data_IF_013169844939
#
_entry.id   IF_013169844939
#
_cell.length_a   1.000
_cell.length_b   1.000
_cell.length_c   1.000
_cell.angle_alpha   90.00
_cell.angle_beta   90.00
_cell.angle_gamma   90.00
#
_symmetry.space_group_name_H-M   'P 1'
#
loop_
_entity.id
_entity.type
_entity.pdbx_description
1 polymer ?
#
# COMPACT_ATOMS: atom_id res chain seq x y z
N UNK A 1 5.01 6.29 0.56
CA UNK A 1 5.78 4.90 -0.06
C UNK A 1 4.12 3.87 0.03
N UNK A 2 3.64 3.37 -0.98
CA UNK A 2 2.37 3.02 -1.13
C UNK A 2 2.15 1.54 -0.94
N UNK A 3 2.95 1.09 -0.33
CA UNK A 3 3.07 -0.19 0.22
C UNK A 3 3.55 -0.70 1.65
N UNK A 4 2.90 -2.13 1.88
CA UNK A 4 2.66 -2.19 3.24
C UNK A 4 2.62 -4.03 3.11
N UNK A 5 3.17 -4.41 4.65
CA UNK A 5 3.79 -5.94 5.16
C UNK A 5 1.74 -6.52 5.46
N UNK A 6 1.69 -7.78 5.11
CA UNK A 6 1.16 -8.80 5.17
C UNK A 6 1.33 -10.58 5.72
N UNK A 7 0.88 -10.68 6.52
CA UNK A 7 1.58 -12.04 7.15
C UNK A 7 0.39 -12.99 7.07
N UNK A 8 0.49 -13.98 5.65
CA UNK A 8 -0.62 -15.11 5.01
C UNK A 8 -0.28 -16.20 5.52
N UNK A 9 -1.16 -16.91 6.25
CA UNK A 9 -1.72 -18.35 6.82
C UNK A 9 -1.76 -18.67 5.82
N UNK A 10 -1.10 -19.94 4.95
CA UNK A 10 -1.35 -20.88 3.81
C UNK A 10 -1.46 -22.50 4.77
N UNK A 11 -2.96 -22.35 4.43
CA UNK A 11 -2.82 -24.08 5.22
C UNK A 11 -2.53 -25.00 4.79
N UNK A 12 -1.94 -26.17 5.48
CA UNK A 12 -1.59 -27.53 4.86
C UNK A 12 -2.73 -28.29 4.14
N UNK A 13 -2.23 -28.39 2.72
CA UNK A 13 -2.74 -29.21 2.04
C UNK A 13 -1.43 -29.75 0.84
N UNK A 14 -0.30 -30.28 1.73
CA UNK A 14 0.66 -30.87 0.44
C UNK A 14 0.93 -32.14 0.37
N UNK A 15 1.04 -32.94 -0.10
CA UNK A 15 0.80 -34.82 0.10
C UNK A 15 2.45 -34.61 0.45
N UNK A 16 3.24 -34.00 1.19
CA UNK A 16 4.70 -34.25 0.87
C UNK A 16 5.55 -33.99 -0.28
N UNK A 17 5.13 -33.66 -1.52
CA UNK A 17 5.93 -32.83 -2.48
C UNK A 17 6.84 -31.83 -1.33
N UNK A 18 7.80 -31.35 -2.02
CA UNK A 18 9.16 -30.20 -1.91
C UNK A 18 7.76 -29.08 -2.63
N UNK A 19 6.99 -28.30 -1.58
CA UNK A 19 6.87 -26.80 -1.86
C UNK A 19 7.75 -25.95 -2.50
N UNK A 20 7.12 -25.16 -3.50
CA UNK A 20 8.06 -24.39 -4.47
C UNK A 20 7.10 -22.60 -4.31
N UNK A 21 8.01 -22.08 -5.03
CA UNK A 21 7.16 -20.38 -4.73
C UNK A 21 5.20 -20.30 -5.61
N UNK A 22 5.79 -20.90 -6.23
CA UNK A 22 4.58 -21.19 -7.54
C UNK A 22 3.19 -21.89 -6.50
N UNK A 23 3.65 -22.98 -5.53
CA UNK A 23 2.68 -23.58 -5.03
C UNK A 23 1.81 -22.65 -3.70
N UNK A 24 2.65 -21.88 -3.38
CA UNK A 24 2.54 -20.91 -2.38
C UNK A 24 1.78 -19.67 -2.94
N UNK A 25 1.93 -19.16 -4.10
CA UNK A 25 1.64 -18.25 -5.02
C UNK A 25 0.20 -18.61 -5.57
N UNK A 26 -0.19 -19.89 -6.01
CA UNK A 26 -1.44 -20.52 -6.25
C UNK A 26 -1.95 -20.35 -4.77
N UNK A 27 -1.62 -20.67 -3.74
CA UNK A 27 -2.39 -20.48 -2.57
C UNK A 27 -2.92 -19.08 -2.11
N UNK A 28 -1.71 -17.89 -2.42
CA UNK A 28 -2.16 -16.79 -1.78
C UNK A 28 -3.15 -15.98 -2.95
N UNK A 29 -3.28 -16.35 -4.42
CA UNK A 29 -4.36 -15.73 -5.16
C UNK A 29 -5.60 -16.17 -4.46
N UNK A 30 -6.03 -17.08 -4.10
CA UNK A 30 -7.32 -17.75 -3.91
C UNK A 30 -7.37 -16.74 -2.73
N UNK A 31 -6.35 -17.02 -1.44
CA UNK A 31 -6.30 -16.60 -0.35
C UNK A 31 -6.76 -14.70 -0.33
N UNK A 32 -6.09 -14.41 -1.17
CA UNK A 32 -6.57 -12.70 -1.62
C UNK A 32 -7.44 -12.13 -2.33
N UNK A 33 -7.50 -12.63 -3.10
CA UNK A 33 -9.10 -12.58 -3.90
C UNK A 33 -10.30 -11.53 -3.99
N UNK A 34 -10.60 -12.22 -2.38
CA UNK A 34 -11.41 -11.01 -1.69
C UNK A 34 -10.99 -10.12 -1.23
N UNK A 35 -9.95 -9.49 -1.21
CA UNK A 35 -9.60 -7.90 -0.57
C UNK A 35 -8.71 -7.50 -2.22
N UNK A 36 -8.47 -8.10 -3.37
CA UNK A 36 -8.22 -7.22 -4.58
C UNK A 36 -9.23 -6.11 -4.77
N UNK A 37 -8.71 -4.96 -5.07
CA UNK A 37 -9.35 -3.50 -5.17
C UNK A 37 -9.89 -3.81 -6.67
N UNK A 38 -9.35 -4.46 -8.11
CA UNK A 38 -9.68 -4.75 -9.03
C UNK A 38 -10.19 -6.27 -9.32
N UNK A 39 -10.81 -6.63 -8.52
CA UNK A 39 -11.49 -7.88 -8.61
C UNK A 39 -12.90 -7.48 -9.40
N UNK A 40 -13.16 -8.18 -10.58
CA UNK A 40 -14.40 -7.94 -11.41
C UNK A 40 -15.18 -9.28 -11.05
N UNK A 41 -15.15 -10.13 -9.94
CA UNK A 41 -16.02 -11.37 -9.54
C UNK A 41 -16.91 -10.40 -8.92
N UNK A 42 -18.20 -10.92 -9.20
CA UNK A 42 -19.48 -10.67 -8.90
C UNK A 42 -19.74 -10.74 -7.33
N UNK A 43 -19.08 -11.94 -6.82
CA UNK A 43 -19.61 -12.20 -5.23
C UNK A 43 -19.16 -11.38 -4.61
N UNK A 44 -17.50 -10.79 -4.89
CA UNK A 44 -16.44 -9.32 -4.14
C UNK A 44 -17.16 -8.53 -4.53
N UNK A 45 -17.47 -7.90 -5.54
CA UNK A 45 -17.99 -6.49 -5.79
C UNK A 45 -19.66 -6.03 -5.50
N UNK A 46 -19.83 -4.83 -4.79
CA UNK A 46 -20.81 -3.96 -4.45
C UNK A 46 -21.08 -2.83 -5.95
N UNK A 47 -22.70 -2.51 -6.09
CA UNK A 47 -22.90 -1.67 -6.94
C UNK A 47 -22.86 -0.29 -6.21
N UNK A 48 -21.83 0.76 -6.27
CA UNK A 48 -21.96 1.71 -5.85
C UNK A 48 -22.83 2.63 -6.05
N UNK A 49 -23.82 3.24 -6.25
CA UNK A 49 -24.62 3.95 -6.57
C UNK A 49 -24.52 5.39 -6.76
N UNK A 50 -24.00 5.95 -7.97
CA UNK A 50 -22.97 7.68 -7.92
C UNK A 50 -24.36 8.26 -8.30
N UNK A 51 -25.45 7.69 -8.93
CA UNK A 51 -26.65 8.70 -9.70
C UNK A 51 -26.78 9.92 -9.40
N UNK A 52 -26.84 10.03 -8.29
CA UNK A 52 -27.27 11.57 -7.74
C UNK A 52 -26.30 12.56 -7.47
N UNK A 53 -25.45 12.11 -7.21
CA UNK A 53 -23.88 12.57 -7.16
C UNK A 53 -23.33 13.19 -8.36
N UNK A 54 -23.63 12.77 -9.38
CA UNK A 54 -23.01 12.66 -10.79
C UNK A 54 -24.29 13.32 -11.58
N UNK A 55 -25.33 13.28 -11.37
CA UNK A 55 -26.28 14.36 -11.85
C UNK A 55 -26.26 15.81 -11.72
N UNK A 56 -26.09 15.84 -9.80
CA UNK A 56 -25.39 17.50 -9.86
C UNK A 56 -23.81 17.56 -10.04
N UNK A 57 -23.06 17.24 -10.15
CA UNK A 57 -21.58 17.39 -10.80
C UNK A 57 -21.63 17.64 -12.67
N UNK A 58 -22.41 16.72 -13.12
CA UNK A 58 -23.10 17.05 -14.65
C UNK A 58 -23.68 18.36 -14.46
N UNK A 59 -24.34 19.00 -13.60
CA UNK A 59 -24.87 20.29 -13.91
C UNK A 59 -24.32 21.48 -13.01
N UNK A 60 -22.99 21.01 -12.19
CA UNK A 60 -22.85 22.52 -11.66
C UNK A 60 -21.13 22.76 -11.54
N UNK A 61 -20.58 21.60 -12.20
CA UNK A 61 -19.05 21.36 -12.39
C UNK A 61 -18.45 21.84 -13.24
N UNK A 62 -17.46 22.45 -13.56
CA UNK A 62 -16.57 22.76 -14.93
C UNK A 62 -15.02 22.05 -14.69
N UNK A 63 -14.68 21.65 -16.07
CA UNK A 63 -13.64 21.66 -16.06
C UNK A 63 -12.69 22.43 -16.76
N UNK A 64 -11.69 22.18 -16.74
CA UNK A 64 -10.94 23.03 -17.96
C UNK A 64 -10.53 22.07 -19.24
N UNK A 65 -10.36 23.27 -20.40
CA UNK A 65 -10.93 23.05 -21.21
C UNK A 65 -10.51 24.19 -22.83
N UNK A 66 -10.76 23.46 -23.79
CA UNK A 66 -10.02 24.32 -25.28
C UNK A 66 -10.98 24.20 -26.21
N UNK A 67 -11.31 25.49 -26.65
CA UNK A 67 -11.72 25.64 -27.57
C UNK A 67 -11.20 26.06 -28.59
N UNK A 68 -11.81 25.03 -29.59
CA UNK A 68 -10.75 25.37 -31.48
C UNK A 68 -11.96 26.78 -32.39
N UNK A 69 -11.34 26.84 -33.06
CA UNK A 69 -11.85 27.64 -33.59
C UNK A 69 -13.68 27.30 -34.67
N UNK A 70 -13.14 26.23 -34.30
CA UNK A 70 -15.08 25.82 -35.34
C UNK A 70 -15.59 25.44 -34.47
N UNK A 71 -15.67 25.81 -32.68
CA UNK A 71 -16.57 25.69 -31.89
C UNK A 71 -16.05 24.61 -31.08
N UNK A 72 -15.74 23.58 -31.67
CA UNK A 72 -15.99 22.22 -30.86
C UNK A 72 -14.55 22.83 -29.45
N UNK A 73 -14.77 21.80 -28.66
CA UNK A 73 -14.51 22.03 -27.09
C UNK A 73 -13.79 20.89 -26.80
N UNK A 74 -12.65 20.52 -25.93
CA UNK A 74 -11.88 19.38 -25.35
C UNK A 74 -11.80 20.08 -24.31
N UNK A 75 -11.34 18.75 -22.95
CA UNK A 75 -10.29 19.44 -21.75
C UNK A 75 -9.31 18.87 -22.19
N UNK A 76 -8.44 19.67 -21.06
CA UNK A 76 -6.81 20.04 -21.24
C UNK A 76 -6.04 18.52 -21.32
N UNK A 77 -6.87 17.99 -21.07
CA UNK A 77 -6.00 16.52 -20.97
C UNK A 77 -6.57 15.38 -22.21
N UNK A 78 -6.94 15.78 -22.88
CA UNK A 78 -7.58 15.22 -24.34
C UNK A 78 -6.50 15.02 -25.38
N UNK A 79 -6.48 13.38 -25.62
CA UNK A 79 -5.11 12.80 -26.51
C UNK A 79 -4.87 14.01 -27.78
N UNK A 80 -5.85 14.62 -28.44
CA UNK A 80 -6.21 15.05 -29.44
C UNK A 80 -5.37 16.35 -29.54
N UNK A 81 -5.19 17.18 -28.35
CA UNK A 81 -4.73 18.56 -28.10
C UNK A 81 -3.21 18.50 -27.65
N UNK A 82 -3.43 17.68 -26.70
CA UNK A 82 -1.79 17.13 -25.82
C UNK A 82 -0.89 16.42 -26.92
N UNK A 83 -1.11 15.95 -28.33
CA UNK A 83 -0.51 15.84 -29.64
C UNK A 83 0.51 17.26 -30.03
N UNK A 84 -0.74 17.70 -30.29
CA UNK A 84 0.17 18.73 -30.95
C UNK A 84 0.13 20.18 -29.98
N UNK A 85 -0.60 20.54 -28.70
CA UNK A 85 -0.20 21.76 -27.93
C UNK A 85 0.24 21.20 -26.75
N UNK A 86 0.15 22.47 -25.81
CA UNK A 86 0.15 21.87 -24.41
C UNK A 86 -0.08 23.73 -23.85
N UNK A 87 -0.41 23.45 -22.49
CA UNK A 87 -0.71 24.42 -21.44
C UNK A 87 0.09 24.65 -20.51
N UNK A 88 0.90 26.40 -20.57
CA UNK A 88 2.03 26.84 -19.31
C UNK A 88 1.38 27.91 -18.55
N UNK A 89 1.04 28.55 -17.64
CA UNK A 89 0.41 29.45 -17.07
C UNK A 89 -1.11 30.53 -17.90
N UNK A 90 -2.17 29.41 -18.11
CA UNK A 90 -3.14 29.87 -19.05
C UNK A 90 -2.93 30.15 -20.51
N UNK A 91 -1.37 30.24 -21.24
CA UNK A 91 -0.97 30.05 -22.28
C UNK A 91 -0.81 28.84 -23.41
N UNK A 92 -1.23 28.54 -24.11
CA UNK A 92 -1.45 27.65 -25.48
C UNK A 92 -0.32 27.71 -26.49
N UNK A 93 0.28 26.65 -26.07
CA UNK A 93 1.79 26.84 -27.27
C UNK A 93 1.76 25.39 -27.95
N UNK A 94 2.03 25.49 -29.32
CA UNK A 94 2.82 23.96 -30.06
C UNK A 94 3.67 23.77 -29.06
N UNK A 95 3.60 22.24 -29.71
CA UNK A 95 4.57 21.79 -29.48
C UNK A 95 5.92 21.39 -30.32
N UNK A 96 7.13 21.32 -29.63
CA UNK A 96 8.20 21.46 -31.12
C UNK A 96 8.19 20.29 -31.89
N UNK A 97 8.69 20.31 -33.01
CA UNK A 97 8.72 18.91 -33.66
C UNK A 97 9.07 17.88 -33.69
N UNK A 98 10.07 17.37 -32.16
CA UNK A 98 10.12 16.39 -31.81
C UNK A 98 9.89 15.76 -30.47
N UNK A 99 8.27 17.09 -30.25
CA UNK A 99 7.59 16.65 -29.04
C UNK A 99 7.53 17.60 -28.01
N UNK A 100 8.57 18.08 -27.82
CA UNK A 100 9.27 18.62 -26.83
C UNK A 100 8.13 19.88 -26.20
N UNK A 101 8.37 20.73 -24.83
CA UNK A 101 7.82 21.62 -25.00
C UNK A 101 8.74 22.98 -24.46
N UNK A 102 10.25 22.89 -24.83
CA UNK A 102 11.04 23.72 -24.59
C UNK A 102 10.93 25.07 -25.24
N UNK A 103 10.68 24.85 -26.52
CA UNK A 103 10.41 26.25 -27.69
C UNK A 103 9.45 27.34 -26.76
N UNK A 104 8.02 26.80 -26.33
CA UNK A 104 7.23 27.52 -26.33
C UNK A 104 6.69 28.20 -27.13
N UNK A 105 6.56 27.64 -28.33
CA UNK A 105 6.28 28.04 -29.32
C UNK A 105 4.77 28.62 -30.18
N UNK A 106 4.30 29.79 -29.93
CA UNK A 106 3.06 30.37 -30.39
C UNK A 106 3.15 30.58 -31.51
N UNK A 107 2.70 29.65 -32.41
CA UNK A 107 1.88 29.52 -33.85
C UNK A 107 0.74 30.43 -34.04
N UNK A 108 0.02 30.15 -34.91
CA UNK A 108 -1.57 31.10 -35.92
C UNK A 108 -2.17 29.74 -35.33
N UNK A 109 -2.01 28.76 -34.95
CA UNK A 109 -3.02 27.37 -34.39
C UNK A 109 -3.03 27.89 -33.28
N UNK A 110 -1.92 28.01 -32.55
CA UNK A 110 -1.83 27.91 -30.80
C UNK A 110 -2.76 29.19 -30.56
N UNK A 111 -2.34 30.14 -31.12
CA UNK A 111 -3.30 31.55 -30.46
C UNK A 111 -4.76 31.48 -31.17
N UNK A 112 -5.22 30.51 -31.87
CA UNK A 112 -6.41 30.43 -32.53
C UNK A 112 -7.25 29.62 -31.48
N UNK A 113 -6.75 29.03 -30.39
CA UNK A 113 -7.31 28.08 -29.79
C UNK A 113 -7.93 29.49 -28.41
N UNK A 114 -9.14 28.86 -27.55
CA UNK A 114 -9.11 29.70 -26.55
C UNK A 114 -9.39 28.51 -25.41
N UNK A 115 -8.64 29.20 -24.13
CA UNK A 115 -8.30 28.32 -23.44
C UNK A 115 -9.63 28.72 -22.10
N UNK A 116 -10.42 27.41 -21.94
CA UNK A 116 -11.69 28.21 -20.61
C UNK A 116 -10.96 27.39 -19.50
N UNK A 117 -10.98 28.27 -18.96
CA UNK A 117 -10.67 27.80 -17.22
C UNK A 117 -11.55 26.90 -16.71
N UNK A 118 -12.76 27.12 -17.09
CA UNK A 118 -14.29 26.86 -15.75
C UNK A 118 -15.22 26.84 -16.89
N UNK A 119 -15.56 25.58 -17.96
CA UNK A 119 -15.91 25.20 -19.21
C UNK A 119 -17.02 24.29 -18.12
N UNK A 120 -18.53 24.40 -18.16
CA UNK A 120 -19.65 23.52 -18.02
C UNK A 120 -19.11 22.72 -18.50
N UNK A 121 -19.89 21.26 -17.51
CA UNK A 121 -19.70 19.93 -18.37
C UNK A 121 -20.24 19.38 -19.10
N UNK A 122 -21.43 20.00 -19.54
CA UNK A 122 -22.55 20.16 -19.98
C UNK A 122 -22.18 20.86 -21.84
N UNK A 123 -20.69 21.05 -22.09
CA UNK A 123 -20.44 21.99 -23.55
C UNK A 123 -19.70 21.13 -23.41
N UNK A 124 -18.68 20.40 -22.62
CA UNK A 124 -18.24 18.94 -22.97
C UNK A 124 -18.34 17.78 -23.45
N UNK A 125 -19.53 17.38 -22.51
CA UNK A 125 -20.65 16.45 -22.83
C UNK A 125 -21.59 16.53 -22.94
N UNK A 126 -22.36 16.77 -24.35
CA UNK A 126 -23.67 16.74 -24.89
C UNK A 126 -24.68 15.96 -24.16
N UNK A 127 -24.55 14.44 -23.45
CA UNK A 127 -25.46 14.32 -22.59
C UNK A 127 -25.01 13.54 -21.20
N UNK A 128 -25.55 13.09 -20.34
CA UNK A 128 -25.22 12.84 -18.98
C UNK A 128 -24.69 11.59 -19.25
N UNK A 129 -25.06 10.81 -20.14
CA UNK A 129 -24.74 9.54 -19.91
C UNK A 129 -23.30 9.19 -21.04
N UNK A 130 -22.91 10.56 -21.49
CA UNK A 130 -21.34 10.57 -22.44
C UNK A 130 -20.91 10.65 -20.85
N UNK A 131 -21.19 11.95 -20.15
CA UNK A 131 -20.61 12.19 -19.49
C UNK A 131 -20.08 10.64 -18.57
N UNK A 132 -20.91 10.26 -17.96
CA UNK A 132 -20.85 8.90 -17.01
C UNK A 132 -19.95 8.41 -17.49
N UNK A 133 -19.96 7.88 -18.96
CA UNK A 133 -18.95 6.67 -19.09
C UNK A 133 -17.31 7.97 -19.97
N UNK A 134 -17.38 8.74 -20.61
CA UNK A 134 -16.18 9.03 -20.76
C UNK A 134 -15.44 9.96 -19.71
N UNK A 135 -16.00 10.84 -18.93
CA UNK A 135 -15.76 11.75 -17.95
C UNK A 135 -15.30 10.86 -17.06
N UNK A 136 -16.69 10.29 -16.15
CA UNK A 136 -16.23 9.55 -14.77
C UNK A 136 -15.77 8.03 -14.99
N UNK A 137 -15.99 7.72 -15.94
CA UNK A 137 -15.71 5.73 -16.06
C UNK A 137 -16.55 4.85 -15.33
N UNK A 138 -17.81 5.54 -15.14
CA UNK A 138 -18.78 4.91 -14.39
C UNK A 138 -19.70 4.03 -15.73
N UNK A 139 -20.38 3.00 -15.17
CA UNK A 139 -20.94 2.11 -15.12
C UNK A 139 -22.52 2.26 -15.58
N UNK A 140 -23.36 1.51 -16.10
CA UNK A 140 -25.00 1.37 -15.94
C UNK A 140 -25.30 0.30 -15.29
N UNK A 141 -26.00 -0.50 -14.16
CA UNK A 141 -27.01 -1.54 -14.38
C UNK A 141 -27.76 -1.61 -14.57
N UNK A 142 -28.58 -2.69 -14.42
CA UNK A 142 -30.09 -3.20 -15.05
C UNK A 142 -30.86 -2.17 -14.59
N UNK A 143 -31.37 -1.44 -13.36
CA UNK A 143 -32.06 -0.78 -13.32
C UNK A 143 -31.87 0.87 -13.19
N UNK A 144 -30.70 1.01 -13.99
CA UNK A 144 -30.51 2.27 -14.90
C UNK A 144 -29.59 3.34 -13.81
N UNK A 145 -28.90 3.07 -13.08
CA UNK A 145 -28.26 3.90 -11.88
C UNK A 145 -26.79 3.85 -12.61
N UNK A 146 -26.18 4.87 -12.47
CA UNK A 146 -24.41 5.21 -12.66
C UNK A 146 -23.69 4.97 -11.73
N UNK A 147 -22.77 4.40 -11.79
CA UNK A 147 -22.09 4.08 -10.58
C UNK A 147 -20.42 3.06 -11.13
N UNK A 148 -20.07 2.64 -10.21
CA UNK A 148 -18.69 1.35 -9.96
C UNK A 148 -19.17 0.40 -9.62
N UNK A 149 -18.66 -0.90 -9.78
CA UNK A 149 -18.48 -2.03 -8.70
C UNK A 149 -17.26 -1.57 -8.18
N UNK A 150 -17.69 -2.01 -6.94
CA UNK A 150 -16.30 -1.77 -6.06
C UNK A 150 -16.25 -3.40 -4.97
N UNK A 151 -14.99 -3.39 -4.67
CA UNK A 151 -14.82 -4.36 -3.81
C UNK A 151 -14.63 -3.46 -2.22
N UNK A 152 -15.83 -3.94 -1.44
CA UNK A 152 -15.86 -2.73 -0.22
C UNK A 152 -14.68 -3.47 0.92
N UNK A 153 -14.42 -4.80 0.55
CA UNK A 153 -12.87 -5.12 1.12
C UNK A 153 -11.24 -5.06 0.57
N UNK A 154 -11.60 -4.15 -0.49
CA UNK A 154 -10.41 -4.36 -1.04
C UNK A 154 -9.58 -3.68 -0.07
N UNK A 155 -8.06 -4.09 -0.34
CA UNK A 155 -7.03 -3.60 0.40
C UNK A 155 -5.80 -3.75 -0.27
N UNK A 156 -5.85 -3.84 -1.70
CA UNK A 156 -4.51 -4.19 -2.20
C UNK A 156 -4.62 -4.30 -4.06
N UNK A 157 -4.20 -3.27 -4.65
CA UNK A 157 -3.97 -3.25 -6.15
C UNK A 157 -2.93 -4.42 -7.20
N UNK A 158 -2.02 -4.89 -5.75
CA UNK A 158 -1.42 -5.81 -6.53
C UNK A 158 -0.29 -6.28 -5.42
N UNK A 159 0.10 -7.58 -5.72
CA UNK A 159 1.06 -7.93 -4.45
C UNK A 159 1.97 -8.93 -5.01
N UNK A 160 3.10 -9.28 -4.35
CA UNK A 160 3.95 -10.60 -4.00
C UNK A 160 4.58 -10.85 -3.03
N UNK A 161 4.98 -11.85 -3.26
CA UNK A 161 5.86 -12.78 -1.78
C UNK A 161 7.02 -11.83 -1.93
N UNK A 162 7.33 -11.64 -0.28
CA UNK A 162 8.37 -10.83 0.23
C UNK A 162 8.59 -9.32 -0.23
N UNK A 163 8.92 -8.82 -1.75
CA UNK A 163 9.16 -8.12 -2.09
C UNK A 163 9.78 -6.67 -1.15
N UNK A 164 9.54 -5.11 -0.83
CA UNK A 164 10.19 -4.62 0.11
C UNK A 164 10.22 -5.23 1.38
N UNK A 165 9.67 -6.27 1.84
CA UNK A 165 9.84 -6.91 3.13
C UNK A 165 10.17 -8.12 2.81
N UNK A 166 11.09 -8.73 1.79
CA UNK A 166 11.58 -9.57 2.06
C UNK A 166 12.37 -10.16 3.25
N UNK A 167 12.87 -11.35 3.52
CA UNK A 167 13.55 -11.66 4.78
C UNK A 167 13.07 -11.52 5.69
N UNK A 168 12.11 -11.48 6.13
CA UNK A 168 11.37 -11.31 7.74
C UNK A 168 11.50 -12.26 8.40
N UNK A 169 11.70 -13.69 8.06
CA UNK A 169 11.78 -14.93 8.58
C UNK A 169 12.92 -15.73 8.71
N UNK A 170 13.49 -16.53 9.93
CA UNK A 170 15.08 -16.85 9.63
C UNK A 170 14.23 -18.25 10.36
N UNK A 171 15.22 -19.01 9.43
CA UNK A 171 15.23 -20.71 9.18
C UNK A 171 16.85 -21.00 9.34
N UNK A 172 16.96 -21.93 9.20
CA UNK A 172 18.41 -23.09 9.02
C UNK A 172 18.61 -22.99 7.78
N UNK A 173 20.05 -23.08 7.51
CA UNK A 173 20.46 -22.69 6.53
C UNK A 173 20.15 -24.00 5.28
N UNK A 174 20.31 -24.82 5.40
CA UNK A 174 20.17 -26.29 5.42
C UNK A 174 18.22 -26.73 4.70
N UNK A 175 17.56 -25.57 5.36
CA UNK A 175 15.74 -25.73 5.02
C UNK A 175 15.71 -26.10 3.42
N UNK A 176 15.49 -26.86 2.80
CA UNK A 176 14.64 -26.98 1.55
C UNK A 176 12.76 -26.47 0.99
N UNK A 177 12.38 -26.52 2.15
CA UNK A 177 10.83 -25.93 2.65
C UNK A 177 10.59 -25.36 2.61
N UNK A 178 11.47 -24.34 1.90
CA UNK A 178 10.77 -23.00 2.06
C UNK A 178 11.28 -21.96 1.05
N UNK A 179 10.56 -20.50 0.86
CA UNK A 179 10.55 -19.99 -0.49
C UNK A 179 11.47 -18.21 0.34
N UNK A 180 12.25 -17.98 -0.81
CA UNK A 180 12.79 -16.82 -0.99
C UNK A 180 13.12 -16.33 -1.89
N UNK A 181 12.48 -14.89 -2.31
CA UNK A 181 12.31 -14.35 -3.81
C UNK A 181 12.98 -12.98 -3.84
N UNK A 182 13.80 -12.86 -2.37
CA UNK A 182 14.62 -11.80 -2.56
C UNK A 182 16.13 -12.07 -1.63
N UNK A 183 17.25 -11.09 -1.69
CA UNK A 183 17.80 -10.59 -0.77
C UNK A 183 17.38 -10.48 0.14
N UNK A 184 17.87 -10.34 1.43
CA UNK A 184 17.57 -9.88 2.73
C UNK A 184 18.07 -8.26 2.78
N UNK A 185 17.66 -7.28 2.73
CA UNK A 185 17.80 -6.53 2.23
C UNK A 185 18.64 -5.30 3.49
N UNK A 186 18.62 -6.08 4.46
CA UNK A 186 18.52 -4.84 5.65
C UNK A 186 19.94 -5.48 7.03
N UNK A 187 19.97 -7.18 6.70
CA UNK A 187 20.47 -7.79 7.87
C UNK A 187 21.15 -9.25 7.20
N UNK A 188 22.79 -9.45 7.47
CA UNK A 188 22.93 -10.65 7.28
C UNK A 188 22.60 -12.18 8.63
N UNK A 189 21.81 -12.69 7.46
CA UNK A 189 21.90 -13.73 8.54
C UNK A 189 22.73 -14.63 9.85
N UNK A 190 22.69 -14.71 10.85
CA UNK A 190 23.58 -15.34 11.04
C UNK A 190 23.97 -16.65 10.63
N UNK A 191 25.61 -17.35 11.13
CA UNK A 191 25.60 -18.13 10.74
C UNK A 191 25.03 -19.53 10.86
N UNK A 192 24.83 -20.32 10.02
CA UNK A 192 24.04 -22.30 10.02
C UNK A 192 22.46 -21.13 9.76
N UNK A 193 22.28 -19.96 9.32
CA UNK A 193 20.65 -19.61 9.10
C UNK A 193 20.63 -18.77 7.62
N UNK A 194 19.54 -18.86 7.23
CA UNK A 194 19.09 -17.85 6.33
C UNK A 194 17.70 -17.30 6.47
N UNK A 195 17.58 -16.02 5.86
CA UNK A 195 15.99 -15.19 5.61
C UNK A 195 15.03 -15.75 4.43
N UNK A 196 14.24 -15.60 5.00
CA UNK A 196 13.40 -15.76 3.77
C UNK A 196 11.96 -15.64 3.67
N UNK A 197 11.31 -15.61 2.79
CA UNK A 197 9.83 -15.02 2.49
C UNK A 197 8.64 -15.80 3.41
N UNK A 198 8.90 -16.98 3.33
CA UNK A 198 7.67 -18.51 3.54
C UNK A 198 8.59 -19.39 4.29
N UNK A 199 8.12 -19.81 5.31
CA UNK A 199 7.94 -20.85 5.54
C UNK A 199 7.19 -21.44 6.59
N UNK A 200 7.49 -23.20 6.56
CA UNK A 200 6.48 -23.36 7.83
C UNK A 200 6.81 -22.75 9.07
N UNK A 201 5.27 -22.92 9.80
CA UNK A 201 5.65 -22.22 11.58
C UNK A 201 6.84 -23.08 12.77
N UNK A 202 6.28 -24.13 12.50
CA UNK A 202 7.41 -25.13 12.85
C UNK A 202 9.02 -24.90 12.99
N UNK A 203 9.23 -24.75 11.36
CA UNK A 203 10.81 -24.33 11.06
C UNK A 203 11.13 -23.34 11.15
N UNK A 204 10.46 -22.37 11.67
CA UNK A 204 11.14 -20.79 11.57
C UNK A 204 11.59 -21.05 13.12
N UNK A 205 13.07 -20.12 13.14
CA UNK A 205 13.69 -20.11 14.49
C UNK A 205 13.22 -19.16 15.31
N UNK A 206 12.33 -19.07 15.70
CA UNK A 206 11.91 -18.11 16.85
C UNK A 206 13.46 -17.69 17.99
N UNK A 207 12.98 -18.63 18.48
CA UNK A 207 14.33 -18.19 20.07
C UNK A 207 15.46 -17.22 19.01
N UNK A 208 15.86 -18.24 17.79
CA UNK A 208 16.83 -16.98 17.51
C UNK A 208 16.69 -15.71 17.04
N UNK A 209 15.63 -15.48 16.17
CA UNK A 209 14.54 -14.23 15.59
C UNK A 209 14.77 -13.58 17.12
N UNK A 210 13.90 -13.87 18.34
CA UNK A 210 14.05 -13.48 19.33
C UNK A 210 15.43 -12.34 19.97
N UNK A 211 16.09 -13.49 20.08
CA UNK A 211 17.84 -13.06 20.51
C UNK A 211 18.08 -11.90 19.80
N UNK A 212 18.24 -12.23 18.29
CA UNK A 212 18.56 -10.84 17.67
C UNK A 212 17.50 -9.47 17.91
N UNK A 213 16.16 -9.61 17.30
CA UNK A 213 15.34 -8.61 17.80
C UNK A 213 15.33 -8.12 18.89
N UNK A 214 15.81 -8.42 19.83
CA UNK A 214 16.07 -8.33 21.96
C UNK A 214 16.85 -7.17 21.75
N UNK A 215 18.58 -7.70 20.97
CA UNK A 215 19.62 -6.98 21.15
C UNK A 215 19.36 -5.65 20.19
N UNK A 216 18.59 -5.66 18.89
CA UNK A 216 18.44 -4.66 18.20
C UNK A 216 17.69 -3.59 18.47
N UNK A 217 16.57 -3.85 19.50
CA UNK A 217 15.73 -2.95 20.31
C UNK A 217 16.48 -2.43 21.77
N UNK A 218 16.98 -3.43 22.32
CA UNK A 218 18.21 -2.53 23.24
C UNK A 218 19.17 -1.55 22.54
N UNK A 219 19.75 -1.53 21.47
CA UNK A 219 20.75 -0.64 20.79
C UNK A 219 19.81 0.09 20.44
N UNK A 220 18.60 0.16 19.93
CA UNK A 220 17.77 1.20 19.12
C UNK A 220 17.53 2.25 19.98
N UNK A 221 17.03 1.70 21.60
CA UNK A 221 16.22 2.31 23.00
C UNK A 221 17.67 3.41 23.22
N UNK A 222 18.87 2.91 23.13
CA UNK A 222 19.92 3.33 23.70
C UNK A 222 20.32 4.91 22.61
N UNK A 223 19.98 4.37 21.37
CA UNK A 223 20.43 5.65 20.29
C UNK A 223 19.01 6.39 20.80
N UNK A 224 18.26 6.04 20.95
CA UNK A 224 16.88 6.95 21.18
C UNK A 224 16.90 7.87 22.63
N UNK A 225 17.62 7.28 23.28
CA UNK A 225 17.63 8.13 25.07
C UNK A 225 18.96 8.97 24.67
N UNK A 226 19.69 8.74 23.48
CA UNK A 226 21.06 9.76 23.31
C UNK A 226 20.69 10.77 22.46
N UNK A 227 20.19 10.47 21.29
CA UNK A 227 18.97 11.17 20.94
C UNK A 227 18.15 12.40 20.98
N UNK A 228 17.71 11.63 22.34
CA UNK A 228 16.60 12.79 22.98
C UNK A 228 17.24 13.97 23.79
N UNK A 229 18.27 13.04 24.43
CA UNK A 229 19.17 13.83 25.20
C UNK A 229 20.22 15.06 24.80
N UNK A 230 20.70 14.45 23.12
CA UNK A 230 21.22 15.74 22.44
C UNK A 230 20.78 16.54 22.18
N UNK A 231 19.24 16.19 21.71
CA UNK A 231 17.98 16.84 20.66
C UNK A 231 18.81 16.50 19.36
N UNK A 232 19.63 15.86 18.86
CA UNK A 232 19.67 15.26 17.59
C UNK A 232 19.15 14.04 17.11
N UNK A 233 18.30 13.99 16.14
CA UNK A 233 17.39 13.21 15.35
C UNK A 233 17.64 12.69 14.33
N UNK A 234 18.51 13.29 13.76
CA UNK A 234 19.32 12.89 11.83
C UNK A 234 19.67 12.10 11.83
N UNK A 235 19.95 10.89 13.07
CA UNK A 235 20.52 9.59 12.49
C UNK A 235 18.70 8.62 12.50
N UNK A 236 17.87 9.37 12.64
CA UNK A 236 16.54 8.50 12.62
C UNK A 236 16.32 8.91 11.30
N UNK A 237 14.67 8.64 10.55
CA UNK A 237 14.17 8.38 9.71
C UNK A 237 13.91 10.25 8.88
N UNK A 238 13.83 10.62 7.91
CA UNK A 238 13.52 11.88 7.38
C UNK A 238 12.70 12.62 7.86
N UNK A 239 11.74 11.80 8.62
CA UNK A 239 10.35 12.72 9.15
C UNK A 239 10.38 12.43 10.73
N UNK A 240 11.50 12.21 11.49
CA UNK A 240 12.03 12.07 12.62
C UNK A 240 11.73 13.18 13.39
N UNK A 241 10.94 13.96 14.43
CA UNK A 241 10.71 15.13 15.22
C UNK A 241 10.95 15.11 16.72
N UNK A 242 11.68 16.01 17.03
CA UNK A 242 11.87 15.72 19.18
C UNK A 242 10.54 16.74 19.17
N UNK A 243 9.98 16.45 20.29
CA UNK A 243 8.83 16.58 20.57
C UNK A 243 8.54 16.82 22.04
N UNK A 244 8.07 17.37 22.88
CA UNK A 244 7.95 17.43 24.46
C UNK A 244 7.77 15.98 25.32
N UNK A 245 7.34 15.35 24.03
CA UNK A 245 6.72 13.53 25.02
C UNK A 245 7.74 12.80 24.31
N UNK A 246 8.79 13.10 23.65
CA UNK A 246 9.57 12.01 23.25
C UNK A 246 10.48 12.51 21.46
N UNK A 247 10.45 11.29 20.89
CA UNK A 247 10.66 11.28 19.34
C UNK A 247 9.65 10.72 18.93
N UNK A 248 8.89 11.39 17.77
CA UNK A 248 7.93 11.43 16.85
C UNK A 248 8.63 10.82 15.17
N UNK A 249 7.98 10.01 14.45
CA UNK A 249 7.91 9.71 13.20
C UNK A 249 7.19 9.16 12.63
N UNK A 250 7.27 9.54 11.49
CA UNK A 250 5.69 8.95 10.48
C UNK A 250 4.48 8.84 11.43
N UNK A 251 3.93 9.81 12.02
CA UNK A 251 2.68 9.45 12.72
C UNK A 251 2.62 9.13 14.21
N UNK A 252 3.68 8.31 14.77
CA UNK A 252 3.96 6.99 15.66
C UNK A 252 5.19 8.16 16.64
N UNK A 253 5.36 7.08 18.02
CA UNK A 253 6.03 7.52 19.38
C UNK A 253 7.55 6.62 18.72
N UNK A 254 8.30 6.77 18.50
CA UNK A 254 9.61 5.91 17.90
C UNK A 254 10.27 5.84 19.82
N UNK A 255 10.46 6.71 20.68
CA UNK A 255 10.48 6.87 21.62
C UNK A 255 9.80 7.66 22.77
N UNK A 256 8.93 7.28 23.98
CA UNK A 256 8.53 7.85 24.86
C UNK A 256 9.35 8.49 26.29
N UNK A 257 9.21 9.92 26.17
CA UNK A 257 10.01 10.29 27.08
C UNK A 257 9.87 9.64 28.57
N UNK A 258 11.00 9.33 29.62
CA UNK A 258 10.90 8.52 30.65
C UNK A 258 10.43 7.20 30.68
N UNK A 259 10.28 7.03 29.44
CA UNK A 259 9.83 5.18 29.34
C UNK A 259 10.90 4.25 29.68
N UNK A 260 10.95 3.78 30.52
CA UNK A 260 12.25 2.13 30.92
C UNK A 260 12.48 1.61 29.50
N UNK A 261 13.35 0.77 29.87
CA UNK A 261 13.98 0.04 28.96
C UNK A 261 12.98 -1.20 28.96
N UNK A 262 12.56 -1.85 29.77
CA UNK A 262 11.80 -3.07 30.05
C UNK A 262 10.02 -2.42 29.69
N UNK A 263 9.70 -1.24 29.34
CA UNK A 263 8.77 -0.80 28.78
C UNK A 263 8.91 -0.52 26.95
N UNK A 264 9.70 -0.20 26.92
CA UNK A 264 10.33 0.08 25.45
C UNK A 264 10.52 -1.34 24.69
N UNK A 265 10.89 -2.36 25.35
CA UNK A 265 10.88 -3.59 24.72
C UNK A 265 9.67 -4.25 25.18
N UNK A 266 8.59 -4.10 26.05
CA UNK A 266 7.03 -4.63 25.94
C UNK A 266 6.18 -3.63 24.90
N UNK A 267 6.86 -2.45 24.62
CA UNK A 267 5.75 -1.73 23.48
C UNK A 267 6.32 -2.06 22.06
N UNK A 268 7.84 -2.49 21.75
CA UNK A 268 8.53 -2.82 20.57
C UNK A 268 8.04 -4.14 20.52
N UNK A 269 7.71 -4.93 21.11
CA UNK A 269 7.10 -6.59 21.33
C UNK A 269 8.11 -7.55 21.43
N UNK A 270 9.47 -7.66 22.26
CA UNK A 270 10.18 -8.70 22.68
C UNK A 270 10.56 -8.16 24.19
N UNK A 271 9.62 -8.44 24.62
CA UNK A 271 9.43 -9.03 25.80
C UNK A 271 9.91 -10.01 26.05
N UNK A 272 9.69 -10.41 27.50
CA UNK A 272 10.00 -11.93 28.11
C UNK A 272 8.53 -12.83 27.51
N UNK A 273 7.57 -12.15 27.62
CA UNK A 273 6.34 -12.93 27.51
C UNK A 273 6.14 -13.12 25.67
N UNK A 274 6.72 -12.24 24.94
CA UNK A 274 6.75 -12.13 23.35
C UNK A 274 7.24 -13.70 22.73
N UNK A 275 6.90 -14.00 22.16
CA UNK A 275 7.18 -15.90 21.65
C UNK A 275 7.46 -15.61 19.91
N UNK A 276 6.68 -14.83 19.43
CA UNK A 276 7.22 -14.84 17.70
C UNK A 276 7.34 -13.49 17.69
N UNK A 277 8.65 -12.89 17.00
CA UNK A 277 8.34 -11.48 16.54
C UNK A 277 8.53 -11.25 15.04
N UNK A 278 7.20 -11.62 15.46
CA UNK A 278 6.03 -10.46 13.62
C UNK A 278 5.62 -9.07 13.93
N UNK A 279 6.30 -8.46 13.17
CA UNK A 279 5.96 -7.31 12.95
C UNK A 279 5.22 -6.87 11.81
N UNK A 280 4.41 -7.30 11.12
CA UNK A 280 3.64 -7.12 9.51
C UNK A 280 1.99 -6.23 10.29
N UNK A 281 2.02 -5.18 9.20
CA UNK A 281 1.21 -4.73 9.42
C UNK A 281 -0.32 -4.78 9.29
N UNK A 282 -0.43 -6.03 8.69
CA UNK A 282 -1.60 -6.82 8.43
C UNK A 282 -0.88 -8.34 8.40
N UNK A 283 -2.40 -9.38 9.21
CA UNK A 283 -2.51 -10.48 8.79
C UNK A 283 -3.67 -10.94 8.15
N UNK A 284 -3.68 -12.51 7.59
CA UNK A 284 -4.81 -13.08 7.31
C UNK A 284 -4.92 -14.84 7.91
N UNK A 285 -5.65 -15.01 8.94
CA UNK A 285 -5.66 -15.76 9.45
C UNK A 285 -6.44 -17.33 8.39
N UNK A 286 -6.20 -18.13 9.20
CA UNK A 286 -6.87 -20.12 8.51
C UNK A 286 -8.14 -19.53 7.64
N UNK A 287 -8.81 -18.47 8.20
CA UNK A 287 -10.28 -18.57 8.02
C UNK A 287 -10.28 -17.96 6.80
N UNK A 288 -9.33 -17.35 6.27
CA UNK A 288 -9.27 -16.07 5.60
C UNK A 288 -9.79 -14.53 6.20
N UNK A 289 -10.11 -14.57 7.23
CA UNK A 289 -9.92 -13.01 7.83
C UNK A 289 -9.19 -12.48 7.74
N UNK A 290 -9.46 -11.11 7.79
CA UNK A 290 -8.26 -10.19 7.62
C UNK A 290 -7.74 -9.33 8.77
N UNK A 291 -6.84 -8.99 8.85
CA UNK A 291 -6.65 -8.24 10.32
C UNK A 291 -5.64 -7.16 10.52
N UNK A 292 -6.44 -5.68 10.21
CA UNK A 292 -4.99 -4.75 10.29
C UNK A 292 -4.27 -4.32 11.51
N UNK A 293 -3.53 -3.66 11.63
CA UNK A 293 -2.93 -2.59 12.79
C UNK A 293 -3.91 -1.28 12.28
N UNK A 294 -4.32 -0.88 11.43
CA UNK A 294 -5.05 0.38 10.78
C UNK A 294 -5.93 0.09 10.03
N UNK A 295 -6.13 1.26 9.27
CA UNK A 295 -6.31 1.37 8.38
C UNK A 295 -5.97 1.92 7.12
N UNK A 296 -5.40 1.12 6.16
CA UNK A 296 -4.03 1.65 5.22
C UNK A 296 -4.79 2.81 3.88
N UNK A 297 -4.24 3.68 4.15
CA UNK A 297 -4.73 4.39 2.91
C UNK A 297 -3.74 5.09 2.13
N UNK A 298 -4.39 5.95 1.15
CA UNK A 298 -3.10 6.08 -0.21
C UNK A 298 -2.02 6.83 0.35
N UNK A 299 -0.76 6.24 -0.38
CA UNK A 299 0.70 6.95 0.09
C UNK A 299 1.31 5.79 1.02
N UNK A 300 0.56 4.91 1.37
CA UNK A 300 1.17 3.99 2.59
C UNK A 300 0.84 4.95 3.94
N UNK A 301 -0.60 5.72 3.97
CA UNK A 301 -0.78 6.19 5.28
C UNK A 301 -1.26 6.18 6.25
N UNK A 302 -1.24 4.81 7.18
CA UNK A 302 -2.06 4.18 8.05
C UNK A 302 -3.23 5.06 8.71
N UNK A 303 -4.59 5.07 9.13
CA UNK A 303 -5.52 5.96 10.00
C UNK A 303 -5.79 4.93 10.87
N UNK A 304 -6.30 5.22 11.60
CA UNK A 304 -7.45 4.41 13.14
C UNK A 304 -6.76 3.25 13.35
N UNK A 305 -5.22 3.83 13.60
CA UNK A 305 -4.20 2.69 13.78
C UNK A 305 -4.16 2.28 15.67
N UNK A 306 -4.66 1.14 15.91
CA UNK A 306 -4.26 0.23 17.70
C UNK A 306 -2.89 0.55 17.77
N UNK A 307 -3.03 1.09 19.31
CA UNK A 307 -2.25 0.97 20.25
C UNK A 307 -1.23 -0.46 19.97
N UNK A 308 0.36 0.44 19.45
CA UNK A 308 1.70 -0.65 19.36
C UNK A 308 1.23 -2.16 19.72
N UNK A 309 1.20 -1.99 21.25
CA UNK A 309 1.42 -2.94 21.98
C UNK A 309 0.45 -3.89 21.95
N UNK A 310 -1.23 -3.28 21.79
CA UNK A 310 -2.11 -4.43 21.53
C UNK A 310 -2.07 -4.71 20.31
N UNK A 311 -1.92 -4.26 18.95
CA UNK A 311 -1.44 -4.64 18.09
C UNK A 311 0.03 -6.27 18.07
N UNK A 312 0.60 -5.95 19.13
CA UNK A 312 1.84 -7.22 19.14
C UNK A 312 1.16 -7.95 20.05
N UNK A 313 -0.10 -8.06 20.76
CA UNK A 313 -0.88 -8.74 21.27
C UNK A 313 -1.68 -9.45 20.55
N UNK A 314 -2.20 -8.84 19.82
CA UNK A 314 -3.04 -9.77 18.51
C UNK A 314 -2.15 -10.61 17.39
N UNK A 315 -1.43 -9.78 17.43
CA UNK A 315 -0.18 -10.44 16.17
C UNK A 315 0.58 -12.15 17.02
N UNK A 316 0.89 -12.07 18.46
CA UNK A 316 1.09 -13.35 18.86
C UNK A 316 -0.53 -14.22 19.12
N UNK A 317 -1.48 -13.95 19.51
CA UNK A 317 -2.23 -14.65 19.44
C UNK A 317 -2.86 -15.50 18.41
N UNK A 318 -2.55 -14.54 17.40
CA UNK A 318 -3.14 -15.14 15.09
C UNK A 318 -1.76 -15.96 15.78
N UNK A 319 -0.43 -15.81 16.06
CA UNK A 319 0.12 -16.99 15.48
C UNK A 319 0.59 -18.30 16.96
N UNK A 320 -0.48 -18.07 17.79
CA UNK A 320 -0.26 -19.34 18.90
C UNK A 320 -1.69 -20.42 17.63
N UNK A 321 -2.77 -19.04 16.92
CA UNK A 321 -3.49 -20.05 16.23
C UNK A 321 -3.30 -21.27 15.53
N UNK A 322 -1.95 -20.12 14.68
CA UNK A 322 -1.53 -21.21 13.57
C UNK A 322 -1.20 -22.13 13.91
N UNK A 323 -1.14 -23.08 12.76
CA UNK A 323 -0.77 -25.01 12.74
C UNK A 323 0.41 -24.84 12.64
N UNK A 324 1.64 -25.84 13.50
CA UNK A 324 2.93 -25.98 12.82
C UNK A 324 3.36 -26.52 11.47
N UNK A 325 2.25 -27.17 10.39
CA UNK A 325 2.50 -27.38 9.48
C UNK A 325 1.91 -26.40 8.36
N UNK A 326 1.51 -25.47 8.85
CA UNK A 326 0.86 -24.25 8.03
C UNK A 326 2.11 -23.55 7.64
N UNK A 327 2.14 -22.78 6.10
CA UNK A 327 3.18 -22.13 6.18
C UNK A 327 2.71 -20.56 6.18
N UNK A 328 3.38 -19.95 6.69
CA UNK A 328 3.44 -18.38 7.30
C UNK A 328 4.07 -17.80 6.12
N UNK A 329 3.68 -17.17 4.93
CA UNK A 329 4.22 -16.18 3.50
C UNK A 329 3.77 -14.48 4.35
N UNK A 330 4.74 -14.13 4.16
CA UNK A 330 5.21 -12.36 4.00
C UNK A 330 5.01 -11.54 2.50
N UNK A 331 4.11 -11.17 2.76
CA UNK A 331 3.47 -10.33 1.47
C UNK A 331 3.54 -8.90 1.11
N UNK A 332 3.79 -8.38 0.05
CA UNK A 332 4.50 -6.82 0.06
C UNK A 332 3.18 -6.55 -0.85
N UNK A 333 1.80 -6.40 -0.21
CA UNK A 333 1.12 -5.39 -0.95
C UNK A 333 1.12 -3.88 -0.88
N UNK A 334 0.68 -3.38 -2.35
CA UNK A 334 0.26 -1.74 -2.78
C UNK A 334 -0.75 -1.68 -2.90
N UNK A 335 -0.91 -0.36 -2.32
CA UNK A 335 -2.41 0.31 -2.13
C UNK A 335 -2.37 2.01 -2.82
#
# INVERSE_FOLDING_TARGET
>A
MSHYSVCVTVPHHYDGTQVNAEDIESCLDEILAPFDEQSDEESYCEFDDRTEEAKTDYETDTAQAIRYPDGSVCVIHDAKFRKDFYLIDNTIYARDPDGGISGRIQNEESKALEFLTACPLKLLYPTFEQYCKDHSGMVQNDAGAWGYYINPNAKWDWWQIGGRFSGRLLVKADLQDCIQTGDARECVAPDGYKFVDAARKKDICWAVMKEIGTKAVEQNYEQCVAAFMSGDVKNFDFFATLTEDGIRGWGEMIYIKGETLDDYKARKGVSDTDQYLIGNYAYIDRNGDWSGSGDMGWFGISSNDKPERIWKDELQAFMDEVQDDDFIAIVDCHI
#
